data_IF_160613292928
#
_entry.id   IF_160613292928
#
_cell.length_a   1.000
_cell.length_b   1.000
_cell.length_c   1.000
_cell.angle_alpha   90.00
_cell.angle_beta   90.00
_cell.angle_gamma   90.00
#
_symmetry.space_group_name_H-M   'P 1'
#
loop_
_entity.id
_entity.type
_entity.pdbx_description
1 polymer ?
#
# COMPACT_ATOMS: atom_id res chain seq x y z
N UNK A 1 -42.84 -33.75 -3.18
CA UNK A 1 -42.02 -32.49 -2.29
C UNK A 1 -41.23 -31.44 -3.35
N UNK A 2 -41.88 -30.47 -3.61
CA UNK A 2 -41.44 -29.43 -4.29
C UNK A 2 -41.07 -27.77 -3.47
N UNK A 3 -39.90 -28.03 -3.22
CA UNK A 3 -38.89 -26.55 -2.72
C UNK A 3 -39.09 -25.49 -3.98
N UNK A 4 -39.55 -24.44 -4.15
CA UNK A 4 -39.11 -23.32 -4.34
C UNK A 4 -38.02 -22.43 -4.23
N UNK A 5 -36.63 -22.84 -4.25
CA UNK A 5 -35.89 -21.44 -4.08
C UNK A 5 -36.38 -20.22 -4.28
N UNK A 6 -36.58 -19.35 -3.69
CA UNK A 6 -36.62 -18.14 -4.18
C UNK A 6 -35.27 -17.13 -3.94
N UNK A 7 -34.73 -16.99 -4.88
CA UNK A 7 -33.23 -16.24 -5.07
C UNK A 7 -33.39 -14.57 -5.87
N UNK A 8 -33.88 -14.10 -4.17
CA UNK A 8 -34.03 -12.41 -4.45
C UNK A 8 -32.71 -11.99 -5.25
N UNK A 9 -33.03 -10.81 -5.65
CA UNK A 9 -31.59 -9.75 -5.79
C UNK A 9 -30.42 -9.68 -4.82
N UNK A 10 -29.74 -9.84 -5.00
CA UNK A 10 -28.68 -9.08 -3.33
C UNK A 10 -29.56 -7.47 -3.67
N UNK A 11 -29.57 -7.24 -2.07
CA UNK A 11 -30.13 -5.86 -1.78
C UNK A 11 -28.35 -4.70 -1.87
N UNK A 12 -29.15 -3.60 -2.88
CA UNK A 12 -28.08 -3.11 -3.06
C UNK A 12 -27.11 -2.04 -1.40
N UNK A 13 -26.02 -2.62 -1.07
CA UNK A 13 -25.64 -2.33 0.12
C UNK A 13 -25.88 -0.51 0.33
N UNK A 14 -26.80 0.22 1.17
CA UNK A 14 -26.76 1.13 1.25
C UNK A 14 -25.49 2.23 1.45
N UNK A 15 -25.40 3.60 0.69
CA UNK A 15 -24.36 3.96 0.17
C UNK A 15 -24.11 4.83 1.04
N UNK A 16 -25.03 5.25 2.08
CA UNK A 16 -25.47 6.30 3.02
C UNK A 16 -24.94 5.51 4.50
N UNK A 17 -23.71 4.43 4.58
CA UNK A 17 -22.94 3.96 5.85
C UNK A 17 -21.28 4.62 5.32
N UNK A 18 -21.30 5.48 4.32
CA UNK A 18 -20.04 6.64 4.81
C UNK A 18 -19.89 7.05 6.39
N UNK A 19 -19.76 6.29 7.01
CA UNK A 19 -20.05 6.93 8.50
C UNK A 19 -19.24 8.51 8.11
N UNK A 20 -19.54 9.54 8.91
CA UNK A 20 -19.36 10.65 8.84
C UNK A 20 -18.32 10.42 9.83
N UNK A 21 -16.98 11.33 9.79
CA UNK A 21 -16.05 10.85 11.01
C UNK A 21 -16.46 10.86 12.39
N UNK A 22 -16.37 10.21 12.76
CA UNK A 22 -16.75 10.12 14.20
C UNK A 22 -16.13 11.13 15.20
N UNK A 23 -16.78 12.14 15.47
CA UNK A 23 -16.77 13.39 16.36
C UNK A 23 -15.81 12.86 17.58
N UNK A 24 -15.32 11.99 17.90
CA UNK A 24 -14.51 11.32 18.60
C UNK A 24 -12.88 11.11 18.01
N UNK A 25 -12.83 10.95 16.96
CA UNK A 25 -12.23 10.56 16.13
C UNK A 25 -10.43 11.29 16.54
N UNK A 26 -9.52 10.61 17.50
CA UNK A 26 -8.20 11.49 17.27
C UNK A 26 -7.49 11.64 15.92
N UNK A 27 -6.93 13.07 16.06
CA UNK A 27 -6.44 13.43 14.71
C UNK A 27 -4.68 12.62 14.74
N UNK A 28 -5.09 11.61 13.50
CA UNK A 28 -3.72 10.63 14.16
C UNK A 28 -2.68 11.38 13.01
N UNK A 29 -3.20 12.21 11.62
CA UNK A 29 -2.05 12.19 10.77
C UNK A 29 -0.79 13.04 11.39
N UNK A 30 -0.84 14.01 12.21
CA UNK A 30 0.51 14.64 13.16
C UNK A 30 1.26 13.93 14.12
N UNK A 31 0.23 13.03 14.90
CA UNK A 31 1.97 12.19 15.48
C UNK A 31 2.40 10.89 14.26
N UNK A 32 1.19 10.05 13.79
CA UNK A 32 1.88 9.16 12.66
C UNK A 32 3.17 9.87 11.87
N UNK A 33 3.14 11.46 11.37
CA UNK A 33 4.07 12.23 10.75
C UNK A 33 5.45 12.26 11.44
N UNK A 34 5.46 12.34 12.55
CA UNK A 34 6.19 12.79 13.62
C UNK A 34 7.06 11.54 14.38
N UNK A 35 6.17 10.53 14.38
CA UNK A 35 6.73 8.92 14.54
C UNK A 35 7.45 8.72 13.43
N UNK A 36 7.25 8.68 12.27
CA UNK A 36 7.74 8.34 10.62
C UNK A 36 9.12 9.44 10.36
N UNK A 37 9.09 10.51 10.72
CA UNK A 37 10.57 11.42 10.67
C UNK A 37 11.57 10.56 11.59
N UNK A 38 11.28 10.32 12.91
CA UNK A 38 11.82 9.53 13.64
C UNK A 38 12.37 8.17 14.05
N UNK A 39 11.35 8.14 13.33
CA UNK A 39 12.13 6.39 13.35
C UNK A 39 12.15 5.36 11.51
N UNK A 40 11.61 6.26 10.57
CA UNK A 40 11.88 5.47 9.28
C UNK A 40 13.46 4.82 8.79
N UNK A 41 12.75 3.39 8.40
CA UNK A 41 14.64 2.92 7.90
C UNK A 41 14.84 3.39 7.11
N UNK A 42 16.42 3.76 7.08
CA UNK A 42 16.52 3.52 5.60
C UNK A 42 16.45 2.75 4.92
N UNK A 43 15.92 2.77 3.74
CA UNK A 43 15.77 2.18 2.26
C UNK A 43 15.64 2.18 1.22
N UNK A 44 16.68 2.38 0.25
CA UNK A 44 17.12 2.90 -1.01
C UNK A 44 15.97 3.61 -1.68
N UNK A 45 14.88 2.63 -1.77
CA UNK A 45 13.46 3.21 -2.50
C UNK A 45 12.75 4.39 -1.86
N UNK A 46 13.31 4.47 -1.00
CA UNK A 46 12.86 5.57 -0.19
C UNK A 46 13.66 7.30 -0.12
N UNK A 47 14.61 6.71 -0.85
CA UNK A 47 15.38 7.85 -0.81
C UNK A 47 15.23 8.96 -2.31
N UNK A 48 15.75 10.16 -2.24
CA UNK A 48 15.53 10.96 -3.56
C UNK A 48 15.67 10.50 -4.89
N UNK A 49 16.70 9.56 -4.88
CA UNK A 49 17.85 9.19 -5.91
C UNK A 49 17.05 7.85 -6.09
N UNK A 50 15.97 7.38 -6.02
CA UNK A 50 15.14 6.18 -6.41
C UNK A 50 14.66 6.64 -7.52
N UNK A 51 14.11 7.90 -7.56
CA UNK A 51 13.02 8.41 -8.61
C UNK A 51 11.61 7.50 -8.96
N UNK A 52 10.89 7.92 -9.66
CA UNK A 52 9.48 7.03 -10.03
C UNK A 52 9.78 5.86 -10.69
N UNK A 53 11.12 5.60 -11.28
CA UNK A 53 11.61 3.88 -11.56
C UNK A 53 11.71 3.24 -10.28
N UNK A 54 12.47 3.56 -9.63
CA UNK A 54 13.21 3.16 -8.21
C UNK A 54 12.19 2.67 -7.74
N UNK A 55 11.21 3.49 -7.27
CA UNK A 55 10.12 3.55 -6.57
C UNK A 55 9.26 2.49 -6.89
N UNK A 56 8.58 2.73 -8.39
CA UNK A 56 7.43 1.31 -8.88
C UNK A 56 7.90 0.32 -9.08
N UNK A 57 10.03 0.27 -9.07
CA UNK A 57 10.16 -1.52 -8.90
C UNK A 57 10.19 -1.94 -7.57
N UNK A 58 10.74 -0.79 -6.64
CA UNK A 58 10.31 -1.21 -5.44
C UNK A 58 9.08 -2.13 -5.10
N UNK A 59 7.68 -1.33 -5.14
CA UNK A 59 6.25 -1.91 -5.33
C UNK A 59 5.89 -2.78 -5.68
N UNK A 60 6.56 -3.45 -7.32
CA UNK A 60 6.66 -4.40 -7.51
C UNK A 60 7.52 -5.61 -6.96
N UNK A 61 8.57 -5.41 -6.26
CA UNK A 61 8.82 -6.25 -5.98
C UNK A 61 8.51 -6.69 -4.11
N UNK A 62 8.11 -5.34 -3.72
CA UNK A 62 7.85 -5.49 -2.04
C UNK A 62 6.33 -6.28 -2.05
N UNK A 63 5.50 -6.83 -3.53
CA UNK A 63 3.91 -7.39 -3.50
C UNK A 63 4.67 -9.07 -3.10
N UNK A 64 4.24 -9.47 -1.72
CA UNK A 64 4.60 -10.84 -0.91
C UNK A 64 6.02 -11.02 -1.20
N UNK A 65 6.73 -10.34 -0.69
CA UNK A 65 8.10 -10.80 -0.51
C UNK A 65 8.65 -9.62 0.67
N UNK A 66 9.47 -10.10 1.70
CA UNK A 66 9.88 -9.26 2.48
C UNK A 66 11.02 -8.60 2.40
N UNK A 67 11.16 -7.09 2.73
CA UNK A 67 11.82 -6.64 2.37
C UNK A 67 13.78 -6.40 2.78
N UNK A 68 13.98 -7.87 3.30
CA UNK A 68 15.11 -8.82 3.88
C UNK A 68 15.95 -8.83 2.31
N UNK A 69 14.87 -9.61 1.50
CA UNK A 69 15.18 -10.45 0.69
C UNK A 69 14.74 -9.50 -0.91
N UNK A 70 14.19 -8.37 -0.96
CA UNK A 70 14.01 -7.70 -1.94
C UNK A 70 15.51 -6.31 -2.14
N UNK A 71 15.67 -6.33 -0.97
CA UNK A 71 16.88 -5.37 -0.77
C UNK A 71 18.31 -5.55 -1.68
N UNK A 72 18.62 -6.80 -1.48
CA UNK A 72 20.03 -7.32 -2.69
C UNK A 72 19.37 -6.99 -4.13
N UNK A 73 18.28 -7.74 -4.12
CA UNK A 73 18.04 -7.68 -6.24
C UNK A 73 17.42 -6.76 -5.95
N UNK A 74 16.76 -5.60 -5.38
CA UNK A 74 16.57 -4.18 -6.37
C UNK A 74 17.43 -3.57 -6.27
N UNK A 75 18.99 -3.66 -5.61
CA UNK A 75 20.45 -2.69 -5.80
C UNK A 75 20.99 -3.43 -7.09
N UNK A 76 20.49 -5.08 -7.83
CA UNK A 76 21.32 -5.52 -8.76
C UNK A 76 20.32 -5.12 -9.94
N UNK A 77 19.24 -4.55 -9.82
CA UNK A 77 18.07 -4.93 -10.91
C UNK A 77 18.50 -3.42 -11.38
N UNK A 78 18.33 -2.13 -10.83
CA UNK A 78 18.51 -0.90 -10.85
C UNK A 78 19.99 -0.67 -11.52
N UNK A 79 21.22 -1.31 -10.84
CA UNK A 79 22.48 -1.64 -11.65
C UNK A 79 22.16 -1.96 -13.09
N UNK A 80 21.31 -3.09 -13.26
CA UNK A 80 21.24 -3.52 -14.74
C UNK A 80 20.34 -2.55 -15.89
N UNK A 81 19.36 -2.02 -14.95
CA UNK A 81 18.32 -1.51 -15.60
C UNK A 81 18.12 -0.14 -14.74
N UNK A 82 18.27 0.99 -15.26
CA UNK A 82 18.37 2.09 -14.43
C UNK A 82 17.89 3.11 -14.97
N UNK A 83 17.13 2.59 -15.82
CA UNK A 83 15.51 3.64 -16.35
C UNK A 83 14.70 2.61 -17.08
N UNK A 84 13.18 2.80 -17.30
CA UNK A 84 12.38 2.37 -18.04
C UNK A 84 12.97 2.27 -19.64
N UNK A 85 13.02 1.01 -20.67
CA UNK A 85 13.73 1.27 -21.83
C UNK A 85 13.19 2.41 -22.69
#
# INVERSE_FOLDING_TARGET
>A
MTAPTKNGPPTPRSTAEQAAPSADAVPLHTPVIAWFEANARDLPWRRPEAGAWGVMVSEFMLQQTPVNRVLPVYEQWLARWPRPA
#
